data_IF_725714286844
#
_entry.id   IF_725714286844
#
_cell.length_a   1.000
_cell.length_b   1.000
_cell.length_c   1.000
_cell.angle_alpha   90.00
_cell.angle_beta   90.00
_cell.angle_gamma   90.00
#
_symmetry.space_group_name_H-M   'P 1'
#
loop_
_entity.id
_entity.type
_entity.pdbx_description
1 polymer ?
#
# COMPACT_ATOMS: atom_id res chain seq x y z
N UNK A 1 5.09 -9.87 3.05
CA UNK A 1 6.29 -8.97 2.88
C UNK A 1 5.85 -8.14 2.01
N UNK A 2 6.51 -6.56 2.92
CA UNK A 2 6.24 -5.47 2.80
C UNK A 2 6.96 -5.06 0.93
N UNK A 3 5.39 -3.88 0.75
CA UNK A 3 6.49 -3.71 -0.82
C UNK A 3 7.64 -2.65 -0.74
N UNK A 4 8.09 -2.15 0.44
CA UNK A 4 9.46 -1.81 1.04
C UNK A 4 10.73 -2.99 0.83
N UNK A 5 9.73 -3.96 0.71
CA UNK A 5 10.72 -5.26 0.55
C UNK A 5 11.64 -5.49 -0.63
N UNK A 6 10.81 -5.26 -1.80
CA UNK A 6 11.43 -5.02 -3.42
C UNK A 6 12.11 -4.04 -3.70
N UNK A 7 12.62 -2.70 -3.59
CA UNK A 7 13.69 -2.21 -3.76
C UNK A 7 14.61 -3.02 -2.64
N UNK A 8 14.96 -2.96 -1.69
CA UNK A 8 15.50 -3.19 -0.86
C UNK A 8 15.98 -4.61 -0.88
N UNK A 9 15.25 -5.80 -1.41
CA UNK A 9 15.65 -7.01 -1.87
C UNK A 9 16.18 -7.23 -2.96
N UNK A 10 16.73 -5.93 -3.88
CA UNK A 10 17.08 -5.68 -5.07
C UNK A 10 18.39 -4.97 -4.64
N UNK A 11 18.21 -4.01 -4.00
CA UNK A 11 19.58 -3.12 -3.48
C UNK A 11 20.35 -4.44 -2.86
N UNK A 12 19.95 -5.45 -1.70
CA UNK A 12 20.32 -6.35 -1.16
C UNK A 12 21.33 -7.31 -1.72
N UNK A 13 20.75 -7.98 -2.96
CA UNK A 13 21.28 -8.83 -3.56
C UNK A 13 22.03 -8.31 -5.18
N UNK A 14 21.57 -6.67 -5.67
CA UNK A 14 22.05 -6.41 -7.02
C UNK A 14 23.39 -4.82 -6.59
N UNK A 15 23.10 -4.70 -5.28
CA UNK A 15 23.60 -3.13 -4.74
C UNK A 15 22.88 -2.03 -4.94
N UNK A 16 22.81 -0.88 -4.29
CA UNK A 16 22.23 0.19 -4.32
C UNK A 16 22.11 0.53 -5.64
N UNK A 17 22.95 0.59 -6.60
CA UNK A 17 22.87 1.16 -8.05
C UNK A 17 21.86 0.75 -8.61
N UNK A 18 21.71 -0.58 -8.32
CA UNK A 18 20.83 -1.28 -9.36
C UNK A 18 19.07 -1.14 -8.16
N UNK A 19 18.86 -1.16 -7.38
CA UNK A 19 17.53 -0.23 -6.73
C UNK A 19 17.40 1.09 -7.16
N UNK A 20 18.24 2.11 -7.41
CA UNK A 20 18.11 3.61 -7.61
C UNK A 20 17.83 3.36 -9.31
N UNK A 21 18.28 2.36 -9.80
CA UNK A 21 17.81 2.43 -11.77
C UNK A 21 16.75 2.13 -11.79
N UNK A 22 15.88 0.90 -10.80
CA UNK A 22 14.72 0.88 -10.80
C UNK A 22 13.76 1.79 -10.80
N UNK A 23 14.26 1.87 -9.52
CA UNK A 23 13.32 3.66 -9.04
C UNK A 23 13.17 4.37 -10.25
N UNK A 24 14.18 4.58 -10.51
CA UNK A 24 14.76 5.46 -12.32
C UNK A 24 13.54 4.97 -13.48
N UNK A 25 13.37 3.87 -13.84
CA UNK A 25 12.69 2.88 -14.56
C UNK A 25 11.39 2.99 -14.22
N UNK A 26 10.84 2.62 -12.80
CA UNK A 26 9.61 2.91 -12.43
C UNK A 26 9.12 4.32 -12.82
N UNK A 27 9.56 5.57 -12.11
CA UNK A 27 8.79 6.48 -12.52
C UNK A 27 8.88 6.97 -14.13
N UNK A 28 9.92 6.33 -14.75
CA UNK A 28 9.66 6.74 -16.11
C UNK A 28 8.37 5.75 -16.65
N UNK A 29 7.81 4.86 -16.50
CA UNK A 29 6.77 3.93 -16.86
C UNK A 29 5.46 4.83 -16.10
N UNK A 30 5.75 5.29 -14.89
CA UNK A 30 4.44 6.33 -14.23
C UNK A 30 4.08 7.05 -15.01
N UNK A 31 5.30 7.96 -15.83
CA UNK A 31 4.94 9.42 -15.96
C UNK A 31 4.31 9.17 -17.15
N UNK A 32 5.11 7.75 -18.28
CA UNK A 32 4.22 7.71 -19.64
C UNK A 32 2.71 7.34 -19.56
N UNK A 33 2.31 7.00 -18.57
CA UNK A 33 0.89 7.01 -18.26
C UNK A 33 0.22 8.01 -18.01
N UNK A 34 0.61 8.78 -17.66
CA UNK A 34 0.43 9.93 -16.93
C UNK A 34 -0.12 10.78 -18.12
N UNK A 35 -1.47 11.76 -17.66
CA UNK A 35 -1.30 12.77 -19.45
C UNK A 35 -0.74 14.04 -18.57
N UNK A 36 -0.75 15.05 -19.62
CA UNK A 36 -0.72 16.26 -19.70
C UNK A 36 -1.59 16.93 -18.32
N UNK A 37 -0.60 17.45 -17.54
CA UNK A 37 -1.32 18.39 -15.93
C UNK A 37 -1.17 17.48 -14.92
N UNK A 38 -1.35 16.19 -14.89
CA UNK A 38 -0.82 15.31 -14.02
C UNK A 38 0.44 15.45 -13.58
N UNK A 39 0.48 15.52 -11.93
CA UNK A 39 1.83 15.10 -11.45
C UNK A 39 2.05 14.03 -10.92
N UNK A 40 3.37 13.87 -10.85
CA UNK A 40 4.21 12.33 -10.24
C UNK A 40 5.08 13.13 -8.96
N UNK A 41 4.95 12.03 -8.15
CA UNK A 41 5.76 12.41 -6.95
C UNK A 41 6.21 11.19 -6.77
N UNK A 42 7.51 11.50 -5.90
CA UNK A 42 8.09 10.40 -5.05
C UNK A 42 8.29 11.21 -3.75
N UNK A 43 7.35 10.10 -2.23
CA UNK A 43 7.60 10.62 -1.07
C UNK A 43 8.55 9.85 -0.39
N UNK A 44 9.33 9.02 -0.96
CA UNK A 44 10.32 8.20 -0.39
C UNK A 44 10.27 6.70 -0.18
N UNK A 45 11.66 6.03 -0.10
CA UNK A 45 12.02 4.71 -0.48
C UNK A 45 10.86 4.43 -2.02
N UNK A 46 10.39 3.47 -1.80
CA UNK A 46 9.46 3.21 -3.09
C UNK A 46 7.92 3.23 -3.46
N UNK A 47 7.87 4.64 -2.23
CA UNK A 47 6.25 5.60 -3.06
C UNK A 47 6.06 6.30 -3.59
N UNK A 48 5.47 6.01 -4.24
CA UNK A 48 5.32 7.21 -5.78
C UNK A 48 3.72 7.88 -5.00
N UNK A 49 3.44 9.21 -5.73
CA UNK A 49 2.46 9.54 -5.50
C UNK A 49 1.98 10.30 -6.94
N UNK A 50 0.54 10.65 -7.32
CA UNK A 50 -0.08 10.91 -8.59
C UNK A 50 -0.93 11.36 -8.09
N UNK A 51 -1.07 13.01 -8.36
CA UNK A 51 -1.97 13.98 -8.80
C UNK A 51 -2.64 14.30 -10.12
N UNK A 52 -3.99 13.69 -10.32
CA UNK A 52 -4.62 14.14 -11.59
C UNK A 52 -5.69 15.37 -10.87
N UNK A 53 -5.87 16.07 -11.65
CA UNK A 53 -6.85 17.25 -11.10
C UNK A 53 -7.97 17.59 -12.46
N UNK A 54 -9.32 17.41 -11.85
CA UNK A 54 -10.50 17.71 -12.65
C UNK A 54 -10.57 16.24 -13.21
N UNK A 55 -10.61 14.93 -12.37
CA UNK A 55 -10.51 13.68 -12.91
C UNK A 55 -12.01 13.06 -11.65
N UNK A 56 -12.86 12.11 -12.79
CA UNK A 56 -14.06 11.54 -12.15
C UNK A 56 -13.11 10.80 -11.24
N UNK A 57 -14.15 9.77 -10.44
CA UNK A 57 -13.75 8.89 -9.41
C UNK A 57 -13.83 7.31 -10.33
N UNK A 58 -14.32 7.51 -11.61
CA UNK A 58 -13.92 6.29 -12.40
C UNK A 58 -13.07 5.91 -12.78
N UNK A 59 -13.16 7.64 -13.33
CA UNK A 59 -11.44 7.86 -14.48
C UNK A 59 -9.83 7.36 -13.74
N UNK A 60 -10.61 7.89 -12.58
CA UNK A 60 -9.45 7.85 -11.57
C UNK A 60 -8.80 6.65 -11.15
N UNK A 61 -9.71 5.61 -10.91
CA UNK A 61 -10.14 4.41 -10.65
C UNK A 61 -9.05 3.18 -12.30
N UNK A 62 -9.66 3.65 -13.48
CA UNK A 62 -8.90 3.06 -14.30
C UNK A 62 -7.52 3.78 -14.64
N UNK A 63 -7.23 5.27 -14.06
CA UNK A 63 -5.69 4.92 -14.42
C UNK A 63 -4.78 4.28 -13.28
N UNK A 64 -5.36 4.14 -11.83
CA UNK A 64 -4.91 3.41 -11.23
C UNK A 64 -4.63 2.54 -11.38
N UNK A 65 -5.64 1.44 -12.09
CA UNK A 65 -5.30 0.07 -12.46
C UNK A 65 -3.95 0.15 -13.90
N UNK A 66 -4.29 1.25 -14.55
CA UNK A 66 -3.53 1.48 -15.76
C UNK A 66 -2.00 1.48 -15.03
N UNK A 67 -2.00 2.40 -14.08
CA UNK A 67 -0.45 2.35 -13.49
C UNK A 67 0.22 1.30 -12.68
N UNK A 68 -0.91 0.25 -12.13
CA UNK A 68 -0.59 -1.00 -11.76
C UNK A 68 -0.22 -1.91 -12.43
N UNK A 69 -0.74 -2.05 -13.92
CA UNK A 69 -0.51 -2.96 -14.89
C UNK A 69 0.57 -2.51 -15.31
N UNK A 70 1.31 -0.91 -15.42
CA UNK A 70 2.26 -0.59 -16.59
C UNK A 70 3.62 -1.23 -15.35
N UNK A 71 3.73 -1.65 -13.95
CA UNK A 71 4.37 -1.76 -12.92
C UNK A 71 4.45 -3.77 -13.01
N UNK A 72 3.19 -4.18 -13.27
CA UNK A 72 3.24 -5.37 -13.44
C UNK A 72 4.69 -5.95 -14.53
N UNK A 73 5.03 -5.10 -15.46
CA UNK A 73 6.06 -5.45 -16.65
C UNK A 73 7.25 -5.63 -16.10
N UNK A 74 7.83 -6.55 -16.75
CA UNK A 74 9.21 -7.04 -15.88
C UNK A 74 9.67 -5.94 -16.42
N UNK A 75 10.97 -5.22 -15.22
CA UNK A 75 12.02 -4.77 -15.30
C UNK A 75 13.48 -4.82 -15.82
N UNK A 76 14.27 -4.83 -16.60
CA UNK A 76 15.31 -5.08 -17.21
C UNK A 76 16.40 -4.31 -16.01
N UNK A 77 17.27 -5.32 -15.02
CA UNK A 77 18.05 -4.50 -14.13
C UNK A 77 19.07 -5.93 -14.25
N UNK A 78 20.69 -5.27 -14.15
CA UNK A 78 21.84 -5.75 -13.85
C UNK A 78 22.15 -7.17 -14.95
N UNK A 79 21.06 -7.47 -15.96
CA UNK A 79 21.31 -8.14 -17.24
C UNK A 79 20.51 -9.56 -16.94
N UNK A 80 19.51 -9.52 -15.63
CA UNK A 80 17.96 -10.00 -15.43
C UNK A 80 16.71 -9.37 -15.79
N UNK A 81 15.58 -10.56 -15.88
CA UNK A 81 14.16 -9.96 -15.77
C UNK A 81 13.77 -9.91 -14.20
N UNK A 82 12.81 -8.77 -13.78
CA UNK A 82 12.38 -8.47 -12.86
C UNK A 82 10.87 -8.23 -12.61
N UNK A 83 9.99 -9.14 -11.91
CA UNK A 83 8.80 -8.64 -12.00
C UNK A 83 8.48 -8.31 -10.50
N UNK A 84 8.01 -6.84 -10.75
CA UNK A 84 7.25 -6.81 -9.19
C UNK A 84 5.87 -6.34 -9.25
N UNK A 85 5.26 -6.05 -8.39
CA UNK A 85 3.85 -5.42 -8.12
C UNK A 85 3.46 -4.34 -7.42
N UNK A 86 2.19 -3.81 -7.66
CA UNK A 86 2.25 -2.63 -6.45
C UNK A 86 0.39 -2.82 -6.19
N UNK A 87 1.01 -2.25 -5.09
CA UNK A 87 -0.18 -1.86 -4.21
C UNK A 87 -0.65 -0.26 -4.75
N UNK A 88 -1.56 0.13 -4.92
CA UNK A 88 -2.65 1.24 -4.99
C UNK A 88 -3.76 1.97 -4.53
N UNK A 89 -3.52 2.87 -3.90
CA UNK A 89 -4.61 3.38 -2.81
C UNK A 89 -5.33 4.62 -3.71
N UNK A 90 -6.80 4.95 -3.81
CA UNK A 90 -7.21 5.87 -4.71
C UNK A 90 -8.22 6.57 -3.48
N UNK A 91 -7.94 8.30 -3.69
CA UNK A 91 -8.58 8.90 -3.22
C UNK A 91 -9.06 10.22 -3.71
N UNK A 92 -10.77 10.33 -3.86
CA UNK A 92 -11.27 11.36 -4.75
C UNK A 92 -11.99 12.27 -3.92
N UNK A 93 -11.93 13.49 -4.65
CA UNK A 93 -13.10 14.52 -3.72
C UNK A 93 -13.78 15.51 -4.60
N UNK A 94 -14.93 15.57 -4.72
CA UNK A 94 -15.99 16.23 -5.34
C UNK A 94 -15.90 17.94 -5.05
N UNK A 95 -15.24 17.99 -3.38
CA UNK A 95 -15.15 19.20 -2.68
C UNK A 95 -13.55 19.50 -2.66
N UNK A 96 -13.03 21.13 -2.34
CA UNK A 96 -12.43 21.18 -1.56
C UNK A 96 -12.05 21.08 -0.55
N UNK A 97 -11.16 19.68 -0.54
CA UNK A 97 -10.36 19.10 0.80
C UNK A 97 -8.73 19.60 0.70
N UNK A 98 -8.57 19.12 2.06
CA UNK A 98 -7.38 19.64 2.40
C UNK A 98 -6.09 18.93 1.50
N UNK A 99 -5.18 18.83 1.26
CA UNK A 99 -3.90 18.16 0.30
C UNK A 99 -4.25 16.96 1.57
N UNK A 100 -3.77 17.28 2.82
CA UNK A 100 -3.40 16.40 3.89
C UNK A 100 -4.46 15.12 4.06
N UNK A 101 -5.92 15.42 3.84
CA UNK A 101 -7.10 14.45 4.40
C UNK A 101 -6.52 13.42 2.91
N UNK A 102 -6.76 13.89 1.83
CA UNK A 102 -6.73 13.39 0.40
C UNK A 102 -5.45 12.23 0.83
N UNK A 103 -3.95 12.99 1.33
CA UNK A 103 -3.08 12.46 1.16
C UNK A 103 -3.51 10.83 2.32
N UNK A 104 -4.15 11.38 3.38
CA UNK A 104 -4.25 10.00 4.90
C UNK A 104 -5.24 9.07 3.93
N UNK A 105 -6.06 9.81 3.32
CA UNK A 105 -7.15 8.35 2.36
C UNK A 105 -6.67 7.68 1.47
N UNK A 106 -5.81 8.20 0.73
CA UNK A 106 -4.94 7.50 0.15
C UNK A 106 -4.06 6.55 0.26
N UNK A 107 -3.45 7.14 1.48
CA UNK A 107 -2.42 6.17 2.09
C UNK A 107 -3.17 5.25 3.26
N UNK A 108 -4.39 5.50 3.60
CA UNK A 108 -5.34 4.39 4.17
C UNK A 108 -6.12 3.22 3.26
N UNK A 109 -6.37 3.52 2.23
CA UNK A 109 -6.53 2.76 0.83
C UNK A 109 -5.01 2.15 0.07
N UNK A 110 -4.37 2.46 0.24
CA UNK A 110 -3.00 1.79 -0.56
C UNK A 110 -2.44 0.90 0.63
N UNK A 111 -2.67 1.09 2.14
CA UNK A 111 -2.46 -0.10 2.97
C UNK A 111 -3.76 -1.26 3.02
N UNK A 112 -4.76 -0.54 3.14
CA UNK A 112 -5.82 -1.84 2.83
C UNK A 112 -5.64 -2.41 1.55
N UNK A 113 -5.32 -2.26 0.88
CA UNK A 113 -4.53 -3.24 -0.83
C UNK A 113 -3.28 -3.75 -0.20
N UNK A 114 -2.41 -3.40 0.18
CA UNK A 114 -1.47 -4.10 1.18
C UNK A 114 -2.00 -5.68 2.05
N UNK A 115 -2.95 -4.93 2.83
CA UNK A 115 -3.34 -5.87 3.43
C UNK A 115 -4.11 -7.23 3.19
N UNK A 116 -5.00 -6.87 1.79
CA UNK A 116 -6.30 -7.56 1.19
C UNK A 116 -5.54 -8.65 -0.03
N UNK A 117 -3.91 -8.78 0.35
CA UNK A 117 -3.58 -9.61 -0.79
C UNK A 117 -2.50 -8.94 -2.12
N UNK A 118 -1.80 -7.32 -1.40
CA UNK A 118 -1.25 -6.80 -2.77
C UNK A 118 -1.67 -6.65 -3.99
N UNK A 119 -1.05 -6.26 -4.86
CA UNK A 119 -1.35 -6.36 -6.42
C UNK A 119 -2.95 -5.79 -6.43
N UNK A 120 -3.19 -4.80 -6.36
CA UNK A 120 -4.92 -4.09 -6.47
C UNK A 120 -4.95 -3.01 -5.89
N UNK A 121 -5.58 -2.49 -6.60
CA UNK A 121 -6.29 -0.83 -6.37
C UNK A 121 -7.05 -0.63 -5.68
N UNK A 122 -7.09 -0.06 -4.56
CA UNK A 122 -8.93 -0.43 -3.58
C UNK A 122 -8.81 2.07 -3.39
N UNK A 123 -9.84 1.45 -3.73
CA UNK A 123 -10.39 3.30 -3.33
C UNK A 123 -10.76 3.67 -1.72
N UNK A 124 -10.64 4.53 -1.35
CA UNK A 124 -10.79 5.29 -0.41
C UNK A 124 -12.18 5.77 -0.30
N UNK A 125 -13.21 4.67 0.39
CA UNK A 125 -14.76 5.22 0.49
C UNK A 125 -15.12 5.55 1.78
N UNK A 126 -16.49 5.20 2.02
CA UNK A 126 -16.76 5.51 3.54
C UNK A 126 -16.72 4.17 4.30
N UNK A 127 -16.79 3.00 3.56
CA UNK A 127 -17.03 1.67 4.11
C UNK A 127 -15.48 2.31 4.71
N UNK A 128 -14.32 2.23 4.12
CA UNK A 128 -12.73 2.16 4.56
C UNK A 128 -12.56 3.25 5.62
N UNK A 129 -13.37 4.36 5.33
CA UNK A 129 -13.60 5.90 6.31
C UNK A 129 -13.97 4.92 7.74
N UNK A 130 -15.04 4.50 8.02
CA UNK A 130 -15.70 3.45 9.09
C UNK A 130 -14.52 2.70 9.64
N UNK A 131 -14.28 1.87 8.93
CA UNK A 131 -12.82 0.90 9.44
C UNK A 131 -12.09 1.41 9.93
N UNK A 132 -11.58 2.50 9.42
CA UNK A 132 -10.26 3.88 10.08
C UNK A 132 -10.52 4.06 11.38
N UNK A 133 -11.77 4.39 10.98
CA UNK A 133 -12.13 5.19 12.38
C UNK A 133 -12.77 4.15 13.48
N UNK A 134 -13.18 2.96 13.55
CA UNK A 134 -13.07 1.31 14.00
C UNK A 134 -11.84 1.41 14.19
N UNK A 135 -11.07 1.33 13.94
CA UNK A 135 -9.34 0.57 14.54
C UNK A 135 -9.03 1.68 15.57
N UNK A 136 -9.05 3.13 14.70
CA UNK A 136 -8.70 3.82 15.67
C UNK A 136 -9.48 3.94 17.49
N UNK A 137 -10.89 3.60 17.19
CA UNK A 137 -11.56 4.17 18.83
C UNK A 137 -11.38 2.40 19.12
N UNK A 138 -10.96 1.02 18.64
CA UNK A 138 -10.09 0.01 19.13
C UNK A 138 -8.97 0.27 19.77
N UNK A 139 -8.16 0.81 18.87
CA UNK A 139 -6.73 1.25 19.55
C UNK A 139 -6.71 1.75 20.64
N UNK A 140 -7.80 2.81 20.77
CA UNK A 140 -7.88 3.77 22.34
C UNK A 140 -8.28 2.62 23.01
N UNK A 141 -9.23 2.02 23.37
CA UNK A 141 -10.17 0.98 24.17
C UNK A 141 -9.07 0.37 24.82
N UNK A 142 -8.43 -0.40 23.19
CA UNK A 142 -7.09 -0.96 24.36
C UNK A 142 -6.20 -0.82 24.81
N UNK A 143 -5.67 0.74 24.78
CA UNK A 143 -4.92 1.43 25.59
C UNK A 143 -5.26 1.35 27.17
N UNK A 144 -6.78 1.98 27.37
CA UNK A 144 -7.53 2.10 28.60
C UNK A 144 -8.00 1.12 29.17
N UNK A 145 -7.82 -0.12 28.53
CA UNK A 145 -7.90 -1.16 29.09
C UNK A 145 -6.57 -2.39 29.64
N UNK A 146 -5.87 -1.88 29.25
CA UNK A 146 -4.03 -1.87 29.81
C UNK A 146 -4.45 -1.40 30.76
N UNK A 147 -4.31 -0.12 30.87
CA UNK A 147 -4.13 0.87 32.37
C UNK A 147 -5.36 0.30 33.37
N UNK A 148 -6.28 -0.06 32.98
CA UNK A 148 -7.15 -0.66 33.84
C UNK A 148 -7.41 -2.28 34.22
N UNK A 149 -6.47 -2.61 34.10
CA UNK A 149 -5.89 -4.28 34.08
C UNK A 149 -7.66 -5.21 33.56
N UNK A 150 -7.91 -4.71 32.70
CA UNK A 150 -9.42 -5.30 31.93
C UNK A 150 -8.55 -6.17 30.98
N UNK A 151 -7.65 -6.76 30.29
CA UNK A 151 -7.16 -7.44 29.56
C UNK A 151 -6.59 -9.00 30.63
N UNK A 152 -7.11 -10.37 30.20
CA UNK A 152 -6.87 -11.61 30.69
C UNK A 152 -6.60 -12.17 29.40
N UNK A 153 -5.15 -12.95 29.67
CA UNK A 153 -4.34 -13.86 29.44
C UNK A 153 -5.47 -15.29 29.04
N UNK A 154 -5.74 -15.71 28.16
CA UNK A 154 -5.91 -17.15 28.03
C UNK A 154 -5.29 -18.07 27.25
N UNK A 155 -5.35 -19.38 27.69
CA UNK A 155 -3.98 -20.54 26.62
C UNK A 155 -4.64 -20.99 26.46
N UNK A 156 -4.64 -21.42 25.29
CA UNK A 156 -5.32 -22.63 24.43
C UNK A 156 -4.45 -23.81 24.09
N UNK A 157 -4.55 -24.89 25.16
CA UNK A 157 -3.87 -26.14 24.84
C UNK A 157 -3.85 -26.66 23.47
N UNK A 158 -2.50 -26.93 23.10
CA UNK A 158 -2.37 -28.03 21.92
C UNK A 158 -2.17 -29.12 22.48
N UNK A 159 -2.87 -30.32 21.65
CA UNK A 159 -3.50 -31.19 21.86
C UNK A 159 -2.38 -32.36 21.11
N UNK A 160 -1.74 -33.11 21.59
CA UNK A 160 -1.16 -33.90 20.23
C UNK A 160 -2.20 -35.04 19.95
N UNK A 161 -2.38 -35.40 18.67
CA UNK A 161 -3.35 -36.10 18.20
C UNK A 161 -3.24 -37.67 17.87
N UNK A 162 -1.86 -38.54 18.52
CA UNK A 162 -1.33 -39.62 18.63
C UNK A 162 -1.53 -40.06 19.99
N UNK A 163 -1.63 -39.26 21.12
CA UNK A 163 -1.42 -39.59 22.28
C UNK A 163 -2.53 -39.09 23.51
N UNK A 164 -3.08 -37.50 22.73
CA UNK A 164 -3.66 -36.64 23.19
C UNK A 164 -3.45 -35.89 24.75
N UNK A 165 -1.91 -36.17 24.56
CA UNK A 165 -1.01 -35.45 25.74
C UNK A 165 -0.55 -33.94 25.44
N UNK A 166 -0.99 -33.06 26.08
CA UNK A 166 -0.80 -31.46 26.16
C UNK A 166 0.56 -31.18 25.88
N UNK A 167 0.76 -30.30 24.81
CA UNK A 167 2.37 -30.15 24.60
C UNK A 167 2.67 -28.36 25.07
#
# INVERSE_FOLDING_TARGET
>A
RRASDLSQAVEHSLGHAAGDELLEQVARRLQKALQPGDVLGRLGGDEFTVLADDISHDHAMVLAERLREQLATPFELGGGEFLMSASVGVATSAAPERPDDLMRWADAAMYRAKQGGRDCVVAFDDVLRNEALEQLEMDQHLRVALDRDELRVLFQPEVRLDDESVV
#
